data_IF_624033528803
#
_entry.id   IF_624033528803
#
_cell.length_a   1.000
_cell.length_b   1.000
_cell.length_c   1.000
_cell.angle_alpha   90.00
_cell.angle_beta   90.00
_cell.angle_gamma   90.00
#
_symmetry.space_group_name_H-M   'P 1'
#
loop_
_entity.id
_entity.type
_entity.pdbx_description
1 polymer ?
#
# COMPACT_ATOMS: atom_id res chain seq x y z
N UNK A 1 -6.96 -1.67 -22.73
CA UNK A 1 -5.89 -2.92 -22.35
C UNK A 1 -5.78 -3.82 -23.21
N UNK A 2 -4.58 -4.17 -23.21
CA UNK A 2 -3.93 -5.41 -23.83
C UNK A 2 -4.25 -6.82 -23.25
N UNK A 3 -4.14 -7.82 -24.08
CA UNK A 3 -3.99 -9.04 -23.68
C UNK A 3 -3.02 -9.66 -23.03
N UNK A 4 -2.89 -10.67 -22.34
CA UNK A 4 -1.58 -10.93 -21.69
C UNK A 4 -0.62 -11.34 -22.42
N UNK A 5 -0.86 -11.73 -23.85
CA UNK A 5 0.24 -11.56 -24.61
C UNK A 5 0.07 -11.09 -26.13
N UNK A 6 0.65 -10.04 -26.69
CA UNK A 6 0.23 -9.19 -27.57
C UNK A 6 1.47 -8.46 -28.44
N UNK A 7 0.77 -8.39 -29.86
CA UNK A 7 1.79 -8.00 -30.25
C UNK A 7 0.93 -6.71 -31.16
N UNK A 8 1.25 -5.64 -30.95
CA UNK A 8 1.71 -4.42 -31.43
C UNK A 8 2.16 -3.48 -32.27
N UNK A 9 2.08 -3.21 -33.39
CA UNK A 9 2.95 -2.24 -33.83
C UNK A 9 2.47 -0.80 -33.37
N UNK A 10 4.31 -0.24 -33.04
CA UNK A 10 4.39 0.96 -32.45
C UNK A 10 4.33 1.85 -33.63
N UNK A 11 4.23 3.47 -33.56
CA UNK A 11 4.30 4.27 -34.41
C UNK A 11 5.19 5.34 -33.62
N UNK A 12 5.96 6.67 -34.50
CA UNK A 12 6.50 7.67 -33.76
C UNK A 12 5.69 8.14 -33.25
N UNK A 13 5.86 8.74 -31.79
CA UNK A 13 5.04 9.30 -30.97
C UNK A 13 4.28 8.43 -30.01
N UNK A 14 4.19 7.29 -30.60
CA UNK A 14 3.70 6.48 -29.54
C UNK A 14 4.38 6.57 -27.68
N UNK A 15 3.57 6.15 -27.04
CA UNK A 15 3.95 6.16 -25.06
C UNK A 15 3.57 4.87 -24.51
N UNK A 16 4.45 4.08 -24.49
CA UNK A 16 4.53 2.62 -23.78
C UNK A 16 4.73 2.80 -22.48
N UNK A 17 3.88 2.24 -21.63
CA UNK A 17 3.98 2.15 -20.04
C UNK A 17 3.71 1.11 -19.91
N UNK A 18 4.59 -0.26 -19.00
CA UNK A 18 4.92 -1.31 -18.45
C UNK A 18 4.76 -0.87 -16.90
N UNK A 19 3.38 -1.82 -16.59
CA UNK A 19 3.32 -1.62 -15.16
C UNK A 19 3.63 -3.51 -14.46
N UNK A 20 4.64 -3.81 -13.91
CA UNK A 20 4.88 -4.94 -13.27
C UNK A 20 4.22 -4.40 -11.65
N UNK A 21 3.48 -6.00 -11.72
CA UNK A 21 2.68 -6.19 -10.34
C UNK A 21 4.47 -6.04 -9.52
N UNK A 22 4.03 -5.59 -7.94
CA UNK A 22 4.80 -5.14 -6.78
C UNK A 22 4.92 -7.22 -6.07
N UNK A 23 5.89 -7.37 -4.83
CA UNK A 23 5.52 -8.33 -4.20
C UNK A 23 4.21 -8.73 -3.10
N UNK A 24 3.87 -9.19 -2.72
CA UNK A 24 3.07 -9.42 -1.11
C UNK A 24 3.77 -8.97 0.16
N UNK A 25 3.19 -8.43 0.85
CA UNK A 25 3.78 -7.85 1.85
C UNK A 25 3.41 -8.92 2.89
N UNK A 26 4.16 -9.24 4.01
CA UNK A 26 3.79 -10.31 5.47
C UNK A 26 4.11 -9.59 6.30
N UNK A 27 3.51 -9.80 7.10
CA UNK A 27 2.54 -9.12 8.65
C UNK A 27 1.74 -7.74 8.74
N UNK A 28 2.03 -7.58 10.32
CA UNK A 28 0.73 -6.29 10.30
C UNK A 28 1.72 -4.71 10.03
N UNK A 29 1.40 -4.37 9.25
CA UNK A 29 2.26 -2.83 8.65
C UNK A 29 2.81 -2.01 9.93
N UNK A 30 1.63 -1.85 11.07
CA UNK A 30 2.24 -1.04 11.91
C UNK A 30 3.21 -1.68 13.12
N UNK A 31 3.21 -3.40 13.17
CA UNK A 31 4.82 -3.57 13.40
C UNK A 31 6.07 -3.76 13.29
N UNK A 32 6.25 -2.78 11.78
CA UNK A 32 7.47 -2.93 10.96
C UNK A 32 7.95 -2.02 11.33
N UNK A 33 9.02 -1.66 11.83
CA UNK A 33 10.49 -1.02 12.51
C UNK A 33 10.32 0.26 11.52
N UNK A 34 9.97 1.57 12.41
CA UNK A 34 9.98 3.17 11.74
C UNK A 34 11.07 3.53 11.29
N UNK A 35 12.22 3.15 11.56
CA UNK A 35 13.49 3.42 10.62
C UNK A 35 13.54 2.74 9.33
N UNK A 36 13.47 1.27 9.37
CA UNK A 36 13.22 0.36 7.89
C UNK A 36 12.10 1.39 7.10
N UNK A 37 11.39 1.85 7.94
CA UNK A 37 10.44 2.47 6.29
C UNK A 37 10.48 3.94 6.12
N UNK A 38 11.68 4.73 6.89
CA UNK A 38 12.01 5.71 6.37
C UNK A 38 13.77 5.61 5.34
N UNK A 39 14.28 4.58 6.03
CA UNK A 39 15.08 4.12 4.66
C UNK A 39 14.16 3.47 3.07
N UNK A 40 13.14 3.25 3.51
CA UNK A 40 12.21 2.89 1.77
C UNK A 40 12.18 3.71 1.71
N UNK A 41 11.55 4.86 2.34
CA UNK A 41 10.87 6.72 2.01
C UNK A 41 12.41 6.58 0.88
N UNK A 42 13.54 7.09 1.43
CA UNK A 42 14.71 7.99 1.04
C UNK A 42 15.28 6.64 0.05
N UNK A 43 14.71 5.63 -0.22
CA UNK A 43 15.06 4.79 -1.48
C UNK A 43 14.22 4.92 -2.29
N UNK A 44 13.36 5.67 -2.47
CA UNK A 44 12.32 6.21 -3.43
C UNK A 44 11.12 4.84 -3.38
N UNK A 45 11.61 3.81 -2.54
CA UNK A 45 10.18 2.34 -2.44
C UNK A 45 8.80 3.14 -2.45
N UNK A 46 8.96 3.72 -1.66
CA UNK A 46 7.74 4.67 -0.77
C UNK A 46 7.60 5.71 -0.40
N UNK A 47 6.31 6.63 -0.98
CA UNK A 47 6.12 7.95 -0.72
C UNK A 47 5.72 7.65 0.65
N UNK A 48 6.27 9.43 1.05
CA UNK A 48 6.24 9.64 2.47
C UNK A 48 4.34 9.51 2.81
N UNK A 49 3.49 9.76 2.34
CA UNK A 49 2.12 9.79 2.11
C UNK A 49 1.64 7.91 2.27
N UNK A 50 2.63 7.12 2.16
CA UNK A 50 2.33 5.86 1.65
C UNK A 50 2.67 5.27 2.90
N UNK A 51 3.86 5.66 3.50
CA UNK A 51 4.62 5.88 4.41
C UNK A 51 3.68 5.99 5.96
N UNK A 52 2.69 6.71 5.90
CA UNK A 52 1.84 7.14 6.55
C UNK A 52 0.64 6.69 7.06
N UNK A 53 -0.11 6.30 5.76
CA UNK A 53 -1.18 5.70 5.38
C UNK A 53 -1.40 4.17 5.93
N UNK A 54 -0.15 3.87 5.47
CA UNK A 54 0.05 2.34 5.33
C UNK A 54 0.40 1.80 7.14
N UNK A 55 1.93 2.42 7.04
CA UNK A 55 2.75 1.80 7.96
C UNK A 55 2.77 2.83 9.46
N UNK A 56 1.90 3.36 9.46
CA UNK A 56 1.50 4.76 10.43
C UNK A 56 3.06 5.32 10.64
N UNK A 57 3.71 5.87 10.04
CA UNK A 57 5.50 6.32 10.08
C UNK A 57 4.95 7.48 9.73
N UNK A 58 5.24 8.79 10.46
CA UNK A 58 5.17 10.42 10.21
C UNK A 58 6.65 10.71 9.64
N UNK A 59 6.71 11.06 8.22
CA UNK A 59 8.15 11.39 8.12
C UNK A 59 8.43 12.28 7.32
N UNK A 60 8.72 13.77 7.75
CA UNK A 60 9.18 15.34 7.40
C UNK A 60 9.51 15.00 6.15
N UNK A 61 8.46 15.88 5.06
CA UNK A 61 8.91 15.77 3.94
C UNK A 61 9.69 16.82 3.34
N UNK A 62 10.76 17.34 3.71
CA UNK A 62 11.53 18.31 3.46
C UNK A 62 12.93 17.63 3.96
N UNK A 63 12.71 17.20 5.21
CA UNK A 63 14.11 16.73 5.56
C UNK A 63 14.37 15.15 5.66
N UNK A 64 12.82 14.67 4.88
CA UNK A 64 13.35 12.75 4.88
C UNK A 64 13.54 12.20 6.14
N UNK A 65 13.23 12.79 7.56
CA UNK A 65 13.58 12.78 9.11
C UNK A 65 11.81 12.21 9.58
N UNK A 66 12.51 10.90 10.54
CA UNK A 66 11.44 10.28 11.49
C UNK A 66 10.78 11.60 12.59
N UNK A 67 9.39 11.38 12.15
CA UNK A 67 9.23 12.39 13.57
C UNK A 67 8.54 11.14 14.18
N UNK A 68 9.23 10.66 15.06
CA UNK A 68 8.82 9.80 16.40
C UNK A 68 7.65 10.01 17.14
N UNK A 69 7.91 11.20 17.72
CA UNK A 69 6.59 11.45 18.37
C UNK A 69 4.83 11.33 17.67
N UNK A 70 4.82 11.85 16.64
CA UNK A 70 3.70 12.23 15.99
C UNK A 70 3.64 10.28 15.27
N UNK A 71 4.38 9.79 14.93
CA UNK A 71 4.42 8.46 14.65
C UNK A 71 4.57 7.56 15.68
N UNK A 72 4.38 7.96 17.18
CA UNK A 72 3.73 6.88 18.07
C UNK A 72 2.55 7.11 18.67
N UNK A 73 1.99 8.55 18.54
CA UNK A 73 0.33 8.95 18.33
C UNK A 73 -0.26 7.78 17.30
N UNK A 74 -0.17 7.90 16.01
CA UNK A 74 -1.05 7.55 15.04
C UNK A 74 -0.83 6.03 15.17
N UNK A 75 0.21 5.26 15.44
CA UNK A 75 0.39 3.89 15.16
C UNK A 75 -0.55 3.64 16.46
N UNK A 76 -0.39 4.13 18.07
CA UNK A 76 -1.52 3.84 19.21
C UNK A 76 -2.62 4.46 18.92
N UNK A 77 -3.41 5.44 18.17
CA UNK A 77 -4.39 5.69 17.89
C UNK A 77 -4.67 4.60 16.47
N UNK A 78 -4.39 3.75 16.31
CA UNK A 78 -4.72 2.66 15.35
C UNK A 78 -4.38 1.29 15.32
N UNK A 79 -4.08 0.98 16.49
CA UNK A 79 -3.91 -0.01 18.14
C UNK A 79 -5.24 -0.26 18.57
N UNK A 80 -5.43 0.56 18.73
CA UNK A 80 -7.35 0.94 19.42
C UNK A 80 -7.87 0.14 18.50
N UNK A 81 -8.39 -1.23 19.12
CA UNK A 81 -9.28 -1.82 18.91
C UNK A 81 -10.57 -1.35 17.83
N UNK A 82 -10.72 -1.21 16.64
CA UNK A 82 -11.91 -0.42 15.82
C UNK A 82 -13.16 -1.54 16.30
N UNK A 83 -13.96 -0.82 16.68
CA UNK A 83 -15.24 -1.14 16.79
C UNK A 83 -15.53 -2.22 15.54
N UNK A 84 -15.32 -3.63 15.66
CA UNK A 84 -15.36 -4.35 15.00
C UNK A 84 -16.35 -4.39 13.57
N UNK A 85 -15.94 -4.91 12.55
CA UNK A 85 -16.71 -4.00 11.22
C UNK A 85 -18.00 -4.74 10.77
N UNK A 86 -18.77 -3.96 10.28
CA UNK A 86 -20.00 -4.42 9.35
C UNK A 86 -19.84 -5.92 9.19
N UNK A 87 -21.34 -6.93 9.04
CA UNK A 87 -20.73 -8.26 8.53
C UNK A 87 -20.25 -8.43 7.41
N UNK A 88 -19.64 -9.34 6.64
CA UNK A 88 -19.74 -9.54 5.69
C UNK A 88 -20.63 -10.44 5.03
N UNK A 89 -21.23 -9.68 3.86
CA UNK A 89 -22.42 -10.56 3.16
C UNK A 89 -22.07 -11.12 2.88
N UNK A 90 -22.89 -12.44 2.79
CA UNK A 90 -23.05 -13.86 2.38
C UNK A 90 -22.83 -13.66 0.89
N UNK A 91 -22.04 -13.92 -0.28
CA UNK A 91 -22.16 -14.34 -1.02
C UNK A 91 -23.32 -15.61 -1.22
N UNK A 92 -24.90 -15.10 -2.33
CA UNK A 92 -25.68 -16.25 -2.38
C UNK A 92 -24.75 -17.28 -3.14
N UNK A 93 -24.84 -18.64 -2.76
CA UNK A 93 -24.63 -20.11 -3.19
C UNK A 93 -25.01 -20.15 -4.59
N UNK A 94 -24.62 -20.72 -5.59
CA UNK A 94 -25.13 -21.16 -7.41
C UNK A 94 -26.77 -21.59 -7.05
N UNK A 95 -27.63 -21.26 -8.08
CA UNK A 95 -28.97 -21.95 -7.65
C UNK A 95 -28.59 -23.44 -8.20
N UNK A 96 -29.44 -24.23 -7.50
CA UNK A 96 -29.41 -25.54 -7.60
C UNK A 96 -30.40 -25.54 -8.79
N UNK A 97 -29.93 -26.34 -9.90
CA UNK A 97 -29.96 -26.40 -10.98
C UNK A 97 -31.63 -27.99 -11.09
N UNK A 98 -32.31 -27.28 -11.53
CA UNK A 98 -33.05 -28.64 -12.10
C UNK A 98 -33.01 -29.62 -12.64
#
# INVERSE_FOLDING_TARGET
MLSAKCSVPLRFGDVVRVQTPGAAGWGQPLERDPAGVVADVRAEKLSVQYARRVYGVVIDETTLELNEGATARLRRRRTQPVPTASPKKARPGPPAGV
#
